data_IF_925663988886
#
_entry.id   IF_925663988886
#
_cell.length_a   1.000
_cell.length_b   1.000
_cell.length_c   1.000
_cell.angle_alpha   90.00
_cell.angle_beta   90.00
_cell.angle_gamma   90.00
#
_symmetry.space_group_name_H-M   'P 1'
#
loop_
_entity.id
_entity.type
_entity.pdbx_description
1 polymer ?
#
# COMPACT_ATOMS: atom_id res chain seq x y z
N UNK A 1 5.26 -57.80 23.92
CA UNK A 1 6.72 -56.19 24.01
C UNK A 1 7.32 -55.57 23.35
N UNK A 2 6.67 -55.89 21.43
CA UNK A 2 7.30 -54.67 20.74
C UNK A 2 6.27 -53.61 20.93
N UNK A 3 5.07 -53.55 21.28
CA UNK A 3 4.22 -52.18 21.01
C UNK A 3 4.52 -51.29 22.12
N UNK A 4 4.65 -52.10 23.06
CA UNK A 4 4.65 -50.73 24.45
C UNK A 4 5.69 -49.79 24.16
N UNK A 5 7.23 -49.85 23.49
CA UNK A 5 8.33 -49.31 23.35
C UNK A 5 7.41 -48.11 21.87
N UNK A 6 7.14 -48.70 21.29
CA UNK A 6 6.71 -47.57 20.15
C UNK A 6 5.41 -46.73 20.89
N UNK A 7 4.93 -47.00 21.58
CA UNK A 7 3.75 -46.03 22.24
C UNK A 7 4.38 -44.57 22.88
N UNK A 8 5.70 -45.48 23.74
CA UNK A 8 6.14 -44.24 24.60
C UNK A 8 7.16 -43.39 23.83
N UNK A 9 7.35 -43.69 22.63
CA UNK A 9 8.70 -43.63 21.84
C UNK A 9 7.66 -42.01 20.78
N UNK A 10 6.53 -42.35 20.81
CA UNK A 10 5.80 -41.65 20.05
C UNK A 10 4.81 -40.69 21.12
N UNK A 11 4.63 -40.68 22.11
CA UNK A 11 4.06 -39.65 23.22
C UNK A 11 5.55 -38.64 23.38
N UNK A 12 6.28 -38.93 23.33
CA UNK A 12 7.78 -38.41 23.19
C UNK A 12 8.40 -37.26 22.32
N UNK A 13 7.86 -37.70 20.90
CA UNK A 13 8.24 -37.23 19.89
C UNK A 13 7.09 -36.07 19.55
N UNK A 14 5.89 -36.19 19.69
CA UNK A 14 4.77 -35.09 19.21
C UNK A 14 5.24 -33.68 20.13
N UNK A 15 5.08 -33.93 21.35
CA UNK A 15 6.16 -32.22 22.09
C UNK A 15 7.07 -31.94 21.63
N UNK A 16 7.41 -32.47 20.99
CA UNK A 16 9.30 -31.93 20.80
C UNK A 16 8.89 -31.67 19.03
N UNK A 17 8.07 -32.46 18.32
CA UNK A 17 7.34 -31.30 16.96
C UNK A 17 6.70 -30.47 16.84
N UNK A 18 5.87 -29.92 17.95
CA UNK A 18 4.87 -29.21 18.34
C UNK A 18 5.96 -27.80 18.72
N UNK A 19 6.76 -28.45 19.67
CA UNK A 19 7.46 -27.09 19.88
C UNK A 19 8.39 -26.47 18.74
N UNK A 20 9.08 -27.20 18.09
CA UNK A 20 9.85 -27.14 16.94
C UNK A 20 9.10 -25.99 15.59
N UNK A 21 7.63 -26.56 15.44
CA UNK A 21 6.61 -25.76 14.85
C UNK A 21 6.51 -24.37 15.81
N UNK A 22 6.02 -23.94 16.97
CA UNK A 22 5.98 -22.94 17.53
C UNK A 22 7.22 -22.23 17.46
N UNK A 23 8.49 -22.42 17.62
CA UNK A 23 9.84 -21.74 17.90
C UNK A 23 9.85 -21.46 15.85
N UNK A 24 9.91 -22.57 14.84
CA UNK A 24 10.17 -22.23 13.70
C UNK A 24 8.66 -21.09 13.21
N UNK A 25 7.48 -21.04 13.20
CA UNK A 25 6.98 -20.02 13.37
C UNK A 25 6.93 -18.76 13.87
N UNK A 26 7.43 -18.73 15.68
CA UNK A 26 8.00 -17.29 15.95
C UNK A 26 9.84 -16.94 15.25
N UNK A 27 10.00 -17.63 14.54
CA UNK A 27 11.13 -17.33 14.10
C UNK A 27 10.76 -16.79 12.73
N UNK A 28 9.85 -17.02 11.78
CA UNK A 28 9.48 -17.13 10.58
C UNK A 28 8.66 -15.26 10.78
N UNK A 29 7.63 -14.93 12.04
CA UNK A 29 7.45 -13.88 12.42
C UNK A 29 8.53 -12.78 12.59
N UNK A 30 9.64 -13.32 13.46
CA UNK A 30 10.48 -12.54 13.79
C UNK A 30 12.05 -12.21 12.35
N UNK A 31 11.55 -13.11 11.36
CA UNK A 31 12.79 -13.02 10.78
C UNK A 31 12.22 -12.44 8.85
N UNK A 32 11.33 -12.24 9.09
CA UNK A 32 10.37 -11.86 7.67
C UNK A 32 10.87 -10.32 7.48
N UNK A 33 11.31 -9.54 7.01
CA UNK A 33 11.09 -8.21 6.59
C UNK A 33 10.12 -8.23 6.52
N UNK A 34 8.88 -8.13 6.98
CA UNK A 34 7.70 -7.81 6.55
C UNK A 34 7.14 -6.56 6.78
N UNK A 35 7.16 -6.05 5.29
CA UNK A 35 6.46 -4.77 5.20
C UNK A 35 7.27 -3.74 5.06
N UNK A 36 6.66 -2.08 4.69
CA UNK A 36 7.28 -1.06 4.00
C UNK A 36 8.51 -0.91 4.87
N UNK A 37 9.69 -0.30 3.92
CA UNK A 37 10.12 0.46 4.31
C UNK A 37 10.30 1.89 4.54
N UNK A 38 10.22 2.96 5.51
CA UNK A 38 9.65 4.27 5.82
C UNK A 38 10.45 4.86 5.07
N UNK A 39 10.55 6.56 4.51
CA UNK A 39 11.60 7.23 4.31
C UNK A 39 12.16 7.44 5.53
N UNK A 40 13.80 7.40 5.72
CA UNK A 40 14.65 7.84 6.79
C UNK A 40 14.02 9.05 7.63
N UNK A 41 13.91 9.67 6.80
CA UNK A 41 13.60 11.46 7.97
C UNK A 41 11.88 11.80 7.33
N UNK A 42 10.95 11.55 6.94
CA UNK A 42 9.91 11.71 6.47
C UNK A 42 8.82 12.66 7.30
N UNK A 43 8.84 13.55 6.82
CA UNK A 43 7.96 14.87 7.27
C UNK A 43 6.95 15.40 6.26
N UNK A 44 5.40 15.61 7.22
CA UNK A 44 4.57 15.75 6.17
C UNK A 44 4.81 17.11 5.31
N UNK A 45 5.28 18.13 5.71
CA UNK A 45 6.16 18.85 4.35
C UNK A 45 6.79 18.85 3.16
N UNK A 46 7.41 17.59 3.16
CA UNK A 46 7.87 16.48 2.27
C UNK A 46 6.97 15.96 1.27
N UNK A 47 5.35 16.20 1.63
CA UNK A 47 4.65 15.72 0.80
C UNK A 47 4.16 17.06 -0.28
N UNK A 48 4.59 18.23 0.39
CA UNK A 48 4.18 19.46 -0.38
C UNK A 48 4.60 19.31 -1.87
N UNK A 49 4.10 19.97 -2.97
CA UNK A 49 4.80 20.07 -4.48
C UNK A 49 3.41 18.74 -5.13
N UNK A 50 4.25 18.71 -6.43
CA UNK A 50 3.87 17.78 -7.39
C UNK A 50 4.23 16.78 -7.09
N UNK A 51 3.15 15.27 -7.53
CA UNK A 51 3.90 14.48 -7.65
C UNK A 51 2.96 13.64 -9.03
N UNK A 52 3.68 12.76 -9.52
CA UNK A 52 3.38 12.73 -11.29
C UNK A 52 3.37 10.95 -11.43
N UNK A 53 2.06 10.35 -11.60
CA UNK A 53 2.59 9.13 -12.31
C UNK A 53 2.37 9.06 -13.62
N UNK A 54 3.22 8.45 -14.50
CA UNK A 54 2.61 8.76 -16.01
C UNK A 54 3.50 7.47 -16.68
N UNK A 55 2.52 6.96 -17.40
CA UNK A 55 2.49 5.81 -18.36
C UNK A 55 2.08 6.41 -19.77
N UNK A 56 2.56 5.75 -20.61
CA UNK A 56 2.00 5.86 -22.36
C UNK A 56 0.52 6.02 -22.26
N UNK A 57 -0.02 7.04 -22.54
CA UNK A 57 -1.09 7.17 -22.54
C UNK A 57 -2.18 7.52 -21.11
N UNK A 58 -1.32 7.51 -20.39
CA UNK A 58 -2.12 7.89 -19.23
C UNK A 58 -1.24 8.44 -18.17
N UNK A 59 -1.97 9.57 -17.72
CA UNK A 59 -1.30 10.49 -16.93
C UNK A 59 -2.20 10.45 -15.33
N UNK A 60 -1.29 10.49 -13.84
CA UNK A 60 -1.84 10.87 -12.49
C UNK A 60 -1.67 12.13 -12.28
N UNK A 61 -1.83 13.26 -11.88
CA UNK A 61 -1.00 14.39 -11.36
C UNK A 61 -1.53 14.33 -10.07
N UNK A 62 -0.78 14.05 -8.89
CA UNK A 62 -1.41 14.82 -7.83
C UNK A 62 -0.73 16.22 -7.09
N UNK A 63 -1.24 17.69 -6.73
CA UNK A 63 -0.71 18.62 -6.00
C UNK A 63 -1.06 18.70 -4.71
N UNK A 64 -0.08 18.84 -3.86
CA UNK A 64 -0.47 18.96 -2.40
C UNK A 64 0.40 19.74 -1.57
N UNK A 65 -0.46 20.81 -1.01
CA UNK A 65 -0.45 22.71 -0.63
C UNK A 65 -0.35 21.87 1.05
N UNK A 66 0.24 23.43 1.27
CA UNK A 66 0.59 23.36 3.28
C UNK A 66 -0.58 23.76 3.91
N UNK A 67 -1.34 24.20 3.28
CA UNK A 67 -2.41 24.34 4.18
C UNK A 67 -3.33 22.87 4.40
N UNK A 68 -3.00 21.76 4.03
CA UNK A 68 -3.88 20.64 3.87
C UNK A 68 -4.93 20.40 3.09
N UNK A 69 -4.48 21.01 2.00
CA UNK A 69 -5.15 20.77 0.61
C UNK A 69 -4.77 19.97 -0.51
N UNK A 70 -5.10 19.01 -1.43
CA UNK A 70 -4.67 18.66 -2.51
C UNK A 70 -5.62 18.67 -3.59
N UNK A 71 -4.82 18.63 -4.75
CA UNK A 71 -5.50 18.13 -6.72
C UNK A 71 -5.28 16.96 -6.77
N UNK A 72 -5.94 16.32 -7.69
CA UNK A 72 -6.05 15.56 -8.28
C UNK A 72 -5.96 15.87 -9.83
N UNK A 73 -5.24 15.61 -11.21
CA UNK A 73 -5.70 16.00 -12.34
C UNK A 73 -5.09 14.19 -12.70
N UNK A 74 -6.29 13.71 -13.50
CA UNK A 74 -5.93 12.84 -14.67
C UNK A 74 -6.40 12.75 -15.73
N UNK A 75 -5.39 12.36 -16.43
CA UNK A 75 -5.47 12.63 -17.94
C UNK A 75 -4.86 10.60 -18.77
N UNK A 76 -6.37 10.37 -19.52
CA UNK A 76 -6.34 8.79 -20.42
C UNK A 76 -6.18 9.25 -21.90
N UNK A 77 -5.74 8.70 -22.57
CA UNK A 77 -5.68 8.89 -23.68
C UNK A 77 -7.13 8.09 -24.61
N UNK A 78 -6.99 6.86 -24.64
CA UNK A 78 -7.64 5.81 -24.20
C UNK A 78 -8.32 5.18 -23.44
N UNK A 79 -9.91 4.61 -23.18
CA UNK A 79 -10.86 5.58 -23.35
C UNK A 79 -10.30 7.47 -23.37
N UNK A 80 -10.79 8.50 -23.92
CA UNK A 80 -10.55 9.89 -23.99
C UNK A 80 -10.93 9.68 -22.34
N UNK A 81 -10.40 10.82 -20.99
CA UNK A 81 -10.66 10.65 -20.36
C UNK A 81 -9.86 11.77 -19.24
N UNK A 82 -10.64 13.17 -19.04
CA UNK A 82 -9.94 13.94 -18.51
C UNK A 82 -10.37 14.49 -17.16
N UNK A 83 -10.07 14.64 -15.94
CA UNK A 83 -10.92 15.06 -14.82
C UNK A 83 -9.63 15.71 -14.17
N UNK A 84 -10.37 16.73 -13.55
CA UNK A 84 -9.54 17.73 -12.44
C UNK A 84 -10.82 18.16 -11.25
N UNK A 85 -10.01 17.53 -10.00
CA UNK A 85 -10.90 18.09 -8.71
C UNK A 85 -10.90 19.17 -8.15
N UNK A 86 -11.71 19.48 -7.81
CA UNK A 86 -12.05 20.39 -6.60
C UNK A 86 -10.17 20.15 -5.90
N UNK A 87 -10.02 21.25 -4.95
CA UNK A 87 -9.30 21.23 -3.56
C UNK A 87 -9.72 20.28 -2.74
N UNK A 88 -9.24 19.26 -2.20
CA UNK A 88 -9.89 18.24 -1.39
C UNK A 88 -8.74 18.21 0.21
N UNK A 89 -9.58 17.91 1.27
CA UNK A 89 -8.15 17.76 2.28
C UNK A 89 -7.24 16.84 2.17
N UNK A 90 -6.36 16.66 2.89
CA UNK A 90 -5.85 15.22 3.11
C UNK A 90 -4.90 15.08 4.32
N UNK A 91 -4.87 14.00 4.77
CA UNK A 91 -4.16 13.89 6.05
C UNK A 91 -3.38 12.44 6.34
N UNK A 92 -2.06 12.89 6.97
CA UNK A 92 -1.10 11.11 7.29
C UNK A 92 -1.68 10.50 8.55
N UNK A 93 -1.72 9.30 8.21
CA UNK A 93 -1.61 8.44 9.26
C UNK A 93 -0.43 7.18 9.38
N UNK A 94 0.19 6.84 10.48
CA UNK A 94 0.85 6.08 10.84
C UNK A 94 0.56 4.41 11.09
N UNK A 95 0.84 3.87 10.76
CA UNK A 95 0.87 2.19 10.78
C UNK A 95 1.60 1.66 12.04
N UNK A 96 1.75 0.44 12.35
CA UNK A 96 2.35 0.15 13.89
C UNK A 96 3.71 0.07 13.42
N UNK A 97 4.24 -0.06 12.03
CA UNK A 97 5.36 0.45 11.95
C UNK A 97 6.23 1.40 11.30
N UNK A 98 5.24 2.48 11.65
CA UNK A 98 5.62 3.62 11.48
C UNK A 98 6.05 4.33 10.11
N UNK A 99 4.96 3.37 9.07
CA UNK A 99 4.98 3.71 7.73
C UNK A 99 3.85 5.06 7.48
N UNK A 100 3.83 5.55 6.76
CA UNK A 100 3.06 7.03 6.36
C UNK A 100 1.96 6.58 5.51
N UNK A 101 1.07 6.85 5.72
CA UNK A 101 -0.73 6.00 4.85
C UNK A 101 -1.03 8.11 4.39
N UNK A 102 -0.71 7.99 3.39
CA UNK A 102 -1.85 9.34 2.82
C UNK A 102 -3.02 9.25 2.48
N UNK A 103 -4.42 9.78 3.36
CA UNK A 103 -5.63 9.75 2.90
C UNK A 103 -5.70 10.64 2.08
N UNK A 104 -6.90 10.54 0.85
CA UNK A 104 -6.63 11.60 0.31
C UNK A 104 -8.42 11.48 0.09
N UNK A 105 -9.30 12.75 0.31
CA UNK A 105 -10.34 12.46 0.48
C UNK A 105 -11.22 12.90 -1.07
N UNK A 106 -11.88 12.15 -1.79
CA UNK A 106 -12.36 12.33 -3.20
C UNK A 106 -11.49 11.89 -4.16
N UNK A 107 -10.45 11.00 -3.86
CA UNK A 107 -9.55 10.36 -4.89
C UNK A 107 -10.09 9.51 -6.08
N UNK A 108 -9.61 9.68 -6.96
CA UNK A 108 -10.47 8.67 -8.32
C UNK A 108 -9.21 7.46 -8.12
N UNK A 109 -9.78 6.60 -8.50
CA UNK A 109 -8.78 5.36 -8.73
C UNK A 109 -8.99 4.50 -10.09
N UNK A 110 -9.74 4.87 -10.59
CA UNK A 110 -9.69 4.16 -12.07
C UNK A 110 -8.06 4.33 -12.98
N UNK A 111 -7.52 5.18 -12.73
CA UNK A 111 -6.16 4.89 -12.93
C UNK A 111 -5.53 3.80 -13.00
N UNK A 112 -5.18 3.00 -11.67
CA UNK A 112 -5.01 1.84 -10.71
C UNK A 112 -5.69 0.59 -11.30
N UNK A 113 -7.16 0.53 -11.69
CA UNK A 113 -7.30 -0.44 -12.69
C UNK A 113 -8.84 -0.24 -13.21
N UNK A 114 -8.56 -1.02 -14.99
CA UNK A 114 -9.83 -0.39 -15.07
C UNK A 114 -10.94 -0.93 -15.26
N UNK A 115 -11.36 -1.31 -13.77
CA UNK A 115 -12.62 -2.06 -13.99
C UNK A 115 -13.22 -0.88 -12.91
N UNK A 116 -13.12 0.39 -12.52
CA UNK A 116 -13.71 1.44 -11.89
C UNK A 116 -13.99 2.52 -13.03
N UNK A 117 -14.50 2.81 -12.65
CA UNK A 117 -15.23 4.30 -13.47
C UNK A 117 -14.59 5.10 -12.72
N UNK A 118 -13.97 6.12 -13.66
CA UNK A 118 -13.66 7.28 -13.27
C UNK A 118 -14.84 8.48 -12.99
N UNK A 119 -15.87 8.30 -12.80
CA UNK A 119 -16.60 8.83 -12.06
C UNK A 119 -16.79 8.13 -11.13
N UNK A 120 -16.30 7.36 -9.88
CA UNK A 120 -16.39 6.48 -9.05
C UNK A 120 -15.40 7.57 -7.93
N UNK A 121 -15.78 7.72 -6.70
CA UNK A 121 -14.88 8.29 -5.76
C UNK A 121 -14.31 6.87 -4.99
N UNK A 122 -12.73 7.21 -4.96
CA UNK A 122 -12.17 6.10 -3.58
C UNK A 122 -12.67 5.03 -5.08
N UNK A 123 -12.38 3.64 -3.88
CA UNK A 123 -12.28 2.17 -4.24
C UNK A 123 -13.61 1.89 -4.65
N UNK A 124 -14.80 2.43 -4.03
CA UNK A 124 -15.96 2.48 -4.17
C UNK A 124 -16.16 1.09 -2.90
N UNK A 125 -16.85 -0.13 -2.85
CA UNK A 125 -17.06 -1.03 -2.01
C UNK A 125 -16.25 -2.05 -2.07
N UNK A 126 -15.26 -1.91 -2.79
CA UNK A 126 -13.99 -3.13 -2.94
C UNK A 126 -13.40 -2.66 -2.12
N UNK A 127 -12.40 -3.91 -1.86
CA UNK A 127 -11.09 -4.37 -0.89
C UNK A 127 -9.94 -3.99 -2.14
N UNK A 128 -9.13 -3.26 -1.13
CA UNK A 128 -7.77 -2.90 -1.91
C UNK A 128 -7.17 -3.72 -0.83
N UNK A 129 -5.76 -4.09 -1.27
CA UNK A 129 -4.38 -5.22 -0.18
C UNK A 129 -3.78 -4.34 -0.03
N UNK A 130 -3.38 -3.89 1.20
CA UNK A 130 -2.64 -3.11 1.84
C UNK A 130 -1.56 -3.88 1.78
N UNK A 131 -0.32 -4.48 1.19
CA UNK A 131 1.20 -4.80 1.37
C UNK A 131 1.84 -4.78 2.39
N UNK A 132 1.66 -3.66 2.91
CA UNK A 132 3.11 -3.38 3.87
C UNK A 132 2.39 -4.18 5.45
N UNK A 133 1.08 -4.27 5.77
CA UNK A 133 0.24 -5.06 7.02
C UNK A 133 -0.06 -6.13 6.46
N UNK A 134 -0.24 -6.69 5.20
CA UNK A 134 -1.04 -8.08 4.36
C UNK A 134 -1.92 -8.03 4.86
N UNK A 135 -3.08 -6.55 4.44
CA UNK A 135 -4.49 -6.62 4.78
C UNK A 135 -5.29 -6.43 3.83
N UNK A 136 -6.35 -6.83 3.87
CA UNK A 136 -7.74 -6.14 2.83
C UNK A 136 -8.41 -5.07 3.53
N UNK A 137 -8.44 -3.66 2.89
CA UNK A 137 -8.93 -2.49 3.67
C UNK A 137 -10.01 -2.54 2.76
N UNK A 138 -11.05 -1.70 2.98
CA UNK A 138 -12.15 -0.64 2.11
C UNK A 138 -11.85 0.82 2.15
N UNK A 139 -12.09 1.40 1.27
CA UNK A 139 -11.56 3.09 0.98
C UNK A 139 -12.85 3.47 -0.05
N UNK A 140 -13.72 4.18 0.64
CA UNK A 140 -15.45 4.08 -0.08
C UNK A 140 -15.18 5.09 -0.60
N UNK A 141 -14.62 6.07 0.12
CA UNK A 141 -14.61 7.49 -0.82
C UNK A 141 -12.92 8.27 -0.46
N UNK A 142 -12.47 7.43 -0.47
CA UNK A 142 -11.07 8.13 -0.56
C UNK A 142 -9.83 7.26 -1.22
N UNK A 143 -8.96 8.01 -1.57
CA UNK A 143 -7.50 6.61 -1.90
C UNK A 143 -6.67 6.93 -0.75
N UNK A 144 -5.86 5.38 -0.95
CA UNK A 144 -4.63 5.81 0.47
C UNK A 144 -3.32 5.30 -0.66
N UNK A 145 -2.44 6.47 -0.39
CA UNK A 145 -1.12 6.23 -0.78
C UNK A 145 0.34 6.23 0.28
N UNK A 146 0.40 5.13 0.00
CA UNK A 146 1.89 4.62 0.70
C UNK A 146 3.09 5.68 0.81
N UNK A 147 3.78 6.44 1.67
CA UNK A 147 4.78 6.80 1.08
C UNK A 147 6.39 5.97 1.38
N UNK A 148 6.73 5.61 0.97
CA UNK A 148 7.89 4.95 0.85
C UNK A 148 9.68 5.49 0.48
N UNK A 149 10.75 4.31 1.37
CA UNK A 149 12.05 5.41 0.70
C UNK A 149 11.99 5.10 -0.90
N UNK A 150 12.31 5.71 -1.30
CA UNK A 150 12.94 5.94 -3.06
C UNK A 150 14.17 6.19 -3.81
N UNK A 151 15.10 5.68 -4.21
CA UNK A 151 16.02 6.12 -4.67
C UNK A 151 15.83 6.37 -6.28
N UNK A 152 14.69 6.45 -6.41
CA UNK A 152 14.57 7.27 -7.94
C UNK A 152 14.06 8.94 -8.07
N UNK A 153 12.98 8.92 -6.91
CA UNK A 153 12.77 10.59 -6.26
C UNK A 153 14.10 11.28 -5.87
N UNK A 154 13.99 12.77 -6.24
CA UNK A 154 14.79 13.25 -5.83
C UNK A 154 14.95 14.15 -4.15
N UNK A 155 13.40 13.67 -4.00
CA UNK A 155 13.12 13.93 -1.86
C UNK A 155 13.35 12.81 -1.78
N UNK A 156 13.80 11.18 -2.16
CA UNK A 156 13.72 10.35 -1.95
C UNK A 156 12.78 9.41 -1.54
N UNK A 157 11.56 9.95 -1.22
CA UNK A 157 10.10 9.42 -1.34
C UNK A 157 9.28 8.97 -2.64
N UNK A 158 8.63 7.74 -2.19
CA UNK A 158 7.86 7.21 -3.53
C UNK A 158 6.24 7.10 -2.97
N UNK A 159 5.15 7.88 -3.53
CA UNK A 159 3.76 7.54 -2.64
C UNK A 159 3.29 5.96 -3.89
N UNK A 160 2.39 5.62 -2.97
CA UNK A 160 2.23 3.86 -3.87
C UNK A 160 0.96 4.01 -3.88
N UNK A 161 0.38 3.58 -4.49
CA UNK A 161 -1.14 2.85 -4.50
C UNK A 161 -1.71 1.95 -3.96
N UNK A 162 -2.41 1.78 -2.86
CA UNK A 162 -2.65 0.21 -2.70
C UNK A 162 -3.24 -0.66 -3.89
N UNK A 163 -2.51 -1.93 -3.81
CA UNK A 163 -3.06 -2.97 -4.76
C UNK A 163 -4.75 -3.69 -4.95
N UNK A 164 -4.67 -3.85 -6.09
CA UNK A 164 -6.24 -4.74 -6.30
C UNK A 164 -5.92 -6.21 -6.45
N UNK A 165 -4.89 -6.67 -5.92
CA UNK A 165 -4.44 -8.39 -6.49
C UNK A 165 -2.95 -8.24 -5.36
N UNK A 166 -3.15 -9.48 -4.56
CA UNK A 166 -1.82 -10.02 -3.64
C UNK A 166 -0.46 -9.92 -4.23
N UNK A 167 -0.84 -10.62 -5.63
CA UNK A 167 0.83 -11.07 -6.54
C UNK A 167 0.72 -10.68 -8.17
N UNK A 168 2.17 -9.90 -7.98
CA UNK A 168 2.26 -9.93 -9.36
C UNK A 168 2.10 -8.48 -10.33
N UNK A 169 1.49 -7.55 -9.54
CA UNK A 169 0.98 -6.12 -10.37
C UNK A 169 1.75 -4.93 -10.76
N UNK A 170 2.02 -4.29 -11.40
CA UNK A 170 2.33 -2.76 -11.77
C UNK A 170 2.03 -2.01 -10.52
N UNK A 171 2.86 -1.64 -9.69
CA UNK A 171 3.14 -1.22 -8.56
C UNK A 171 2.74 0.37 -8.94
N UNK A 172 1.54 1.41 -8.89
CA UNK A 172 1.32 2.57 -9.28
C UNK A 172 1.98 3.48 -8.46
N UNK A 173 3.36 4.34 -8.57
CA UNK A 173 3.65 5.09 -7.57
C UNK A 173 4.10 6.45 -8.66
N UNK A 174 4.12 7.38 -7.52
CA UNK A 174 4.12 8.83 -7.75
C UNK A 174 5.59 9.16 -7.46
N UNK A 175 6.41 9.36 -8.40
CA UNK A 175 7.13 10.32 -7.68
C UNK A 175 7.52 11.87 -8.15
N UNK A 176 8.52 12.53 -7.42
CA UNK A 176 8.76 14.01 -7.58
C UNK A 176 9.34 14.10 -9.37
N UNK A 177 8.62 15.03 -10.14
CA UNK A 177 9.08 15.46 -11.60
C UNK A 177 10.17 15.83 -11.57
#
# INVERSE_FOLDING_TARGET
MKRQNFITILISLVPLLIACAICSYRYYEEVRPKGCTPPSNFIESALIGTWKYEVEGVSDTLIFRDDGNYKQIINIGMPKVYYESEWQPWNVEYNTSNVPFIHLDGMRLCVYWEGIDCQQIGGGDIQWFNYCDEEWVKIPNEGILIALHSNHSSRGIELVALQKRSEGVTVYSFVDP
#
